data_IF_873702646251
#
_entry.id   IF_873702646251
#
_cell.length_a   1.000
_cell.length_b   1.000
_cell.length_c   1.000
_cell.angle_alpha   90.00
_cell.angle_beta   90.00
_cell.angle_gamma   90.00
#
_symmetry.space_group_name_H-M   'P 1'
#
loop_
_entity.id
_entity.type
_entity.pdbx_description
1 polymer ?
#
# COMPACT_ATOMS: atom_id res chain seq x y z
N UNK A 1 -17.85 5.67 13.70
CA UNK A 1 -17.14 5.50 11.80
C UNK A 1 -15.37 5.74 12.63
N UNK A 2 -15.14 4.02 12.75
CA UNK A 2 -14.07 3.82 13.11
C UNK A 2 -12.60 3.77 12.11
N UNK A 3 -11.51 4.56 13.25
CA UNK A 3 -10.29 4.37 12.76
C UNK A 3 -9.99 3.54 11.88
N UNK A 4 -10.28 2.00 12.76
CA UNK A 4 -10.61 0.64 11.80
C UNK A 4 -10.74 0.38 10.48
N UNK A 5 -11.91 1.27 10.13
CA UNK A 5 -12.33 1.17 8.59
C UNK A 5 -11.68 2.09 7.70
N UNK A 6 -10.64 2.55 8.17
CA UNK A 6 -9.80 3.51 7.63
C UNK A 6 -8.34 2.36 7.05
N UNK A 7 -8.42 1.83 8.36
CA UNK A 7 -7.27 0.98 8.25
C UNK A 7 -7.30 0.11 7.32
N UNK A 8 -8.50 -0.86 7.62
CA UNK A 8 -9.46 -1.82 6.55
C UNK A 8 -8.68 -1.31 4.97
N UNK A 9 -9.53 -0.01 4.80
CA UNK A 9 -9.20 0.70 3.44
C UNK A 9 -8.02 0.66 2.99
N UNK A 10 -7.01 1.47 3.54
CA UNK A 10 -6.06 1.52 3.09
C UNK A 10 -5.26 0.03 3.28
N UNK A 11 -5.62 -1.19 3.56
CA UNK A 11 -4.64 -2.73 3.58
C UNK A 11 -5.54 -3.60 2.26
N UNK A 12 -6.68 -2.50 1.72
CA UNK A 12 -7.47 -3.23 0.54
C UNK A 12 -6.40 -2.17 -0.25
N UNK A 13 -5.95 -1.04 -0.19
CA UNK A 13 -5.06 -0.43 -1.56
C UNK A 13 -3.95 -1.10 -1.24
N UNK A 14 -3.49 -1.74 -0.65
CA UNK A 14 -2.06 -1.54 -0.32
C UNK A 14 -1.79 -3.61 -1.55
N UNK A 15 -2.83 -3.99 -1.27
CA UNK A 15 -2.91 -5.21 -1.64
C UNK A 15 -3.24 -5.21 -2.97
N UNK A 16 -4.00 -4.43 -3.36
CA UNK A 16 -4.11 -4.23 -5.15
C UNK A 16 -3.06 -3.49 -5.60
N UNK A 17 -2.13 -2.61 -4.74
CA UNK A 17 -1.00 -2.09 -5.54
C UNK A 17 0.07 -3.32 -5.36
N UNK A 18 0.10 -3.98 -4.29
CA UNK A 18 0.92 -5.48 -4.63
C UNK A 18 0.89 -6.46 -5.73
N UNK A 19 -0.39 -6.07 -5.83
CA UNK A 19 -0.85 -7.24 -7.21
C UNK A 19 -0.63 -6.40 -8.52
N UNK A 20 -0.30 -5.15 -8.80
CA UNK A 20 -0.33 -4.40 -9.82
C UNK A 20 1.15 -4.75 -9.96
N UNK A 21 1.76 -4.35 -8.87
CA UNK A 21 3.47 -4.44 -8.97
C UNK A 21 3.87 -6.06 -9.21
N UNK A 22 3.36 -7.11 -8.68
CA UNK A 22 3.59 -8.78 -9.34
C UNK A 22 3.17 -8.50 -10.54
N UNK A 23 1.98 -8.01 -11.08
CA UNK A 23 1.70 -8.00 -12.89
C UNK A 23 2.72 -7.19 -13.46
N UNK A 24 2.97 -6.25 -13.41
CA UNK A 24 4.14 -5.73 -14.31
C UNK A 24 5.29 -6.07 -13.97
N UNK A 25 5.72 -6.41 -12.59
CA UNK A 25 6.77 -7.83 -12.52
C UNK A 25 7.03 -8.46 -13.38
N UNK A 26 5.87 -9.45 -13.82
CA UNK A 26 6.02 -10.59 -14.55
C UNK A 26 5.89 -10.26 -16.22
N UNK A 27 5.19 -9.26 -16.52
CA UNK A 27 5.73 -8.79 -17.89
C UNK A 27 6.86 -8.38 -18.24
N UNK A 28 6.82 -9.20 -19.35
CA UNK A 28 8.63 -9.05 -19.97
C UNK A 28 8.96 -7.94 -20.57
N UNK A 29 7.88 -6.17 -20.93
CA UNK A 29 8.24 -4.91 -20.65
C UNK A 29 8.04 -4.51 -19.80
N UNK A 30 9.03 -5.31 -18.45
CA UNK A 30 9.19 -4.58 -17.09
C UNK A 30 9.44 -2.80 -17.33
N UNK A 31 8.23 -2.05 -17.34
CA UNK A 31 8.07 -1.13 -16.89
C UNK A 31 9.02 -0.43 -15.64
N UNK A 32 10.22 -0.53 -15.11
CA UNK A 32 10.99 -0.57 -14.19
C UNK A 32 10.48 0.81 -13.40
N UNK A 33 10.41 2.05 -14.31
CA UNK A 33 9.87 3.18 -13.63
C UNK A 33 8.20 2.98 -12.92
N UNK A 34 7.75 2.25 -13.74
CA UNK A 34 5.80 2.37 -12.84
C UNK A 34 5.90 1.63 -11.94
N UNK A 35 7.34 0.41 -11.84
CA UNK A 35 7.20 -0.15 -10.26
C UNK A 35 7.78 0.05 -9.55
N UNK A 36 8.69 1.39 -9.64
CA UNK A 36 9.69 1.82 -8.88
C UNK A 36 8.41 3.22 -7.99
N UNK A 37 7.61 3.55 -8.94
CA UNK A 37 6.30 4.64 -8.44
C UNK A 37 5.47 3.43 -7.52
N UNK A 38 5.10 2.44 -8.49
CA UNK A 38 4.19 1.59 -7.66
C UNK A 38 4.71 0.96 -6.02
N UNK A 39 5.77 1.03 -5.69
CA UNK A 39 6.86 0.54 -4.99
C UNK A 39 6.70 1.65 -3.57
N UNK A 40 7.09 3.37 -4.14
CA UNK A 40 6.83 4.62 -3.10
C UNK A 40 5.71 4.17 -2.60
N UNK A 41 4.12 3.94 -4.14
CA UNK A 41 2.98 4.66 -3.37
C UNK A 41 3.14 3.32 -2.09
N UNK A 42 3.23 2.20 -2.32
CA UNK A 42 2.83 0.71 -1.92
C UNK A 42 3.76 1.26 0.05
N UNK A 43 4.52 1.50 -0.45
CA UNK A 43 5.34 2.49 1.40
C UNK A 43 4.66 3.40 1.89
N UNK A 44 4.55 4.51 1.27
CA UNK A 44 3.41 5.54 2.32
C UNK A 44 2.20 5.11 2.53
N UNK A 45 1.66 4.01 1.82
CA UNK A 45 0.35 3.57 2.55
C UNK A 45 0.78 2.60 3.57
N UNK A 46 1.68 1.99 3.54
CA UNK A 46 1.84 1.20 4.72
C UNK A 46 2.94 2.13 5.91
N UNK A 47 3.18 3.03 5.32
CA UNK A 47 3.45 4.30 7.00
C UNK A 47 2.54 4.91 6.97
N UNK A 48 1.88 5.11 6.46
CA UNK A 48 0.00 5.60 6.75
C UNK A 48 -0.63 4.65 7.63
N UNK A 49 -0.75 3.40 7.71
CA UNK A 49 -0.97 2.81 8.40
C UNK A 49 -0.45 2.04 9.44
N UNK A 50 0.44 2.38 9.43
CA UNK A 50 1.66 2.61 10.89
C UNK A 50 1.39 3.69 11.65
N UNK A 51 1.34 4.84 11.02
CA UNK A 51 1.01 6.13 11.84
C UNK A 51 -0.21 5.62 12.95
N UNK A 52 -1.49 5.76 11.62
CA UNK A 52 -2.34 4.81 11.98
C UNK A 52 -2.93 4.00 13.10
N UNK A 53 -2.58 2.81 13.28
CA UNK A 53 -2.45 1.87 14.54
C UNK A 53 -1.41 1.81 15.65
N UNK A 54 -0.53 3.08 15.39
CA UNK A 54 0.26 3.70 16.40
C UNK A 54 -0.70 4.69 16.98
N UNK A 55 -1.28 5.59 16.77
CA UNK A 55 -1.90 6.54 17.31
C UNK A 55 -3.71 5.57 17.61
N UNK A 56 -4.06 4.67 16.75
CA UNK A 56 -5.35 3.70 17.67
C UNK A 56 -4.67 2.95 18.97
N UNK A 57 -3.28 2.63 19.12
CA UNK A 57 -2.88 2.45 20.56
C UNK A 57 -2.62 3.31 21.26
N UNK A 58 -2.17 4.46 21.18
CA UNK A 58 -2.50 5.54 22.40
C UNK A 58 -3.40 5.80 22.69
N UNK A 59 -4.54 5.74 22.65
CA UNK A 59 -6.18 5.95 22.80
C UNK A 59 -6.82 4.97 23.92
#
# INVERSE_FOLDING_TARGET
MSLQSHIVELERRHEALEKEITQEQLHRSMDEQKIHELKRKKLLIKDEISKLKQTETLH
#
